data_IF_859396078677
#
_entry.id   IF_859396078677
#
_cell.length_a   1.000
_cell.length_b   1.000
_cell.length_c   1.000
_cell.angle_alpha   90.00
_cell.angle_beta   90.00
_cell.angle_gamma   90.00
#
_symmetry.space_group_name_H-M   'P 1'
#
loop_
_entity.id
_entity.type
_entity.pdbx_description
1 polymer ?
#
# COMPACT_ATOMS: atom_id res chain seq x y z
N UNK A 1 4.77 8.69 14.08
CA UNK A 1 4.20 9.59 12.99
C UNK A 1 2.44 9.66 13.10
N UNK A 2 1.63 10.34 12.37
CA UNK A 2 0.27 10.51 12.27
C UNK A 2 0.14 9.68 11.76
N UNK A 3 -1.35 8.60 11.91
CA UNK A 3 -1.83 7.72 11.08
C UNK A 3 -2.53 8.15 9.86
N UNK A 4 -2.77 7.18 8.94
CA UNK A 4 -3.63 8.28 7.78
C UNK A 4 -5.14 8.19 8.04
N UNK A 5 -5.63 9.47 7.23
CA UNK A 5 -7.04 9.71 7.87
C UNK A 5 -7.72 9.49 6.76
N UNK A 6 -9.24 9.36 7.34
CA UNK A 6 -10.39 8.78 6.31
C UNK A 6 -11.68 9.47 6.59
N UNK A 7 -12.34 10.13 5.33
CA UNK A 7 -13.27 10.60 5.85
C UNK A 7 -14.27 10.32 4.32
N UNK A 8 -15.96 10.08 4.60
CA UNK A 8 -16.77 9.72 3.91
C UNK A 8 -16.89 11.06 2.73
N UNK A 9 -16.66 11.31 1.89
CA UNK A 9 -16.86 12.68 0.73
C UNK A 9 -18.79 12.73 0.43
N UNK A 10 -19.31 13.28 0.39
CA UNK A 10 -20.53 14.19 0.11
C UNK A 10 -20.81 13.34 -1.56
N UNK A 11 -22.29 13.35 -1.68
CA UNK A 11 -22.18 13.04 -3.00
C UNK A 11 -22.06 13.65 -4.44
N UNK A 12 -22.24 14.66 -3.78
CA UNK A 12 -21.21 15.91 -4.97
C UNK A 12 -19.88 16.07 -4.83
N UNK A 13 -19.16 15.40 -4.07
CA UNK A 13 -17.18 14.76 -3.72
C UNK A 13 -17.03 16.23 -3.78
N UNK A 14 -17.53 17.10 -2.95
CA UNK A 14 -16.93 18.53 -3.07
C UNK A 14 -16.58 18.71 -1.26
N UNK A 15 -17.03 18.48 -0.18
CA UNK A 15 -16.67 18.23 0.91
C UNK A 15 -17.09 16.85 1.67
N UNK A 16 -16.46 17.07 3.03
CA UNK A 16 -16.45 15.80 3.30
C UNK A 16 -18.04 15.87 4.04
N UNK A 17 -18.43 14.31 4.11
CA UNK A 17 -19.91 14.14 5.05
C UNK A 17 -19.87 13.97 6.06
N UNK A 18 -18.37 13.42 7.00
CA UNK A 18 -18.42 13.95 8.52
C UNK A 18 -16.86 14.18 8.62
N UNK A 19 -16.33 14.22 10.61
CA UNK A 19 -15.38 14.50 10.93
C UNK A 19 -14.37 13.38 10.33
N UNK A 20 -13.20 13.94 9.90
CA UNK A 20 -12.46 12.84 9.54
C UNK A 20 -11.82 11.75 10.43
N UNK A 21 -11.65 10.87 10.60
CA UNK A 21 -11.49 9.72 11.36
C UNK A 21 -10.11 9.23 11.13
N UNK A 22 -8.77 9.13 11.90
CA UNK A 22 -7.89 8.23 12.40
C UNK A 22 -8.31 6.25 11.79
N UNK A 23 -7.45 5.74 10.55
CA UNK A 23 -7.32 4.74 10.48
C UNK A 23 -6.23 4.24 11.60
N UNK A 24 -6.86 3.12 12.54
CA UNK A 24 -6.03 1.81 13.19
C UNK A 24 -5.09 1.21 12.66
N UNK A 25 -3.88 1.07 12.56
CA UNK A 25 -3.35 -0.13 11.73
C UNK A 25 -2.97 -1.05 12.78
N UNK A 26 -3.12 -2.27 12.68
CA UNK A 26 -2.92 -3.40 13.53
C UNK A 26 -1.48 -4.62 13.36
N UNK A 27 -0.89 -5.02 14.36
CA UNK A 27 -0.15 -6.12 14.53
C UNK A 27 -1.08 -7.65 14.61
N UNK A 28 -0.06 -8.50 14.23
CA UNK A 28 -1.03 -9.51 14.07
C UNK A 28 -1.41 -10.03 15.28
N UNK A 29 -1.21 -9.70 16.94
CA UNK A 29 -2.13 -9.62 18.28
C UNK A 29 -2.98 -8.56 17.99
N UNK A 30 -3.74 -7.67 16.92
CA UNK A 30 -4.18 -6.99 17.20
C UNK A 30 -3.50 -5.48 18.48
N UNK A 31 -2.41 -5.11 18.67
CA UNK A 31 -1.96 -4.48 18.60
C UNK A 31 -1.79 -2.74 17.87
N UNK A 32 -1.87 -1.79 18.31
CA UNK A 32 -1.25 -0.44 17.13
C UNK A 32 0.17 -0.59 17.21
N UNK A 33 0.44 -0.60 15.51
CA UNK A 33 1.52 -0.23 15.06
C UNK A 33 2.35 1.09 15.87
N UNK A 34 2.92 0.82 16.69
CA UNK A 34 3.88 2.13 17.09
C UNK A 34 5.00 3.04 16.39
N UNK A 35 4.70 4.09 16.19
CA UNK A 35 5.56 5.07 15.84
C UNK A 35 6.99 4.58 15.03
N UNK A 36 7.79 4.30 16.38
CA UNK A 36 8.99 3.57 16.08
C UNK A 36 9.02 2.21 15.45
N UNK A 37 8.64 1.56 14.76
CA UNK A 37 8.51 0.12 14.13
C UNK A 37 8.29 0.80 12.84
N UNK A 38 9.33 1.35 12.22
CA UNK A 38 9.16 2.35 11.06
C UNK A 38 9.53 1.41 9.56
N UNK A 39 9.67 -0.42 9.87
CA UNK A 39 9.36 -0.91 8.58
C UNK A 39 8.15 -1.16 8.05
N UNK A 40 7.55 -1.21 9.62
CA UNK A 40 5.75 -1.78 9.41
C UNK A 40 4.45 -0.29 9.15
N UNK A 41 5.04 0.84 10.00
CA UNK A 41 3.89 1.63 10.40
C UNK A 41 4.08 2.74 9.01
N UNK A 42 3.08 3.25 9.07
CA UNK A 42 2.64 3.91 7.90
C UNK A 42 3.20 5.40 7.91
N UNK A 43 3.98 5.68 6.73
CA UNK A 43 4.27 7.34 6.48
C UNK A 43 3.61 8.23 5.73
N UNK A 44 3.21 7.55 4.69
CA UNK A 44 2.52 7.98 3.24
C UNK A 44 1.62 7.06 2.11
N UNK A 45 1.43 8.11 0.94
CA UNK A 45 1.08 6.84 0.14
C UNK A 45 -0.55 5.50 0.29
N UNK A 46 -1.64 6.78 1.19
CA UNK A 46 -2.64 5.68 0.93
C UNK A 46 -3.57 5.40 -0.34
N UNK A 47 -3.44 4.00 -0.21
CA UNK A 47 -4.10 3.38 -1.36
C UNK A 47 -5.25 2.31 -0.64
N UNK A 48 -6.35 2.63 -0.84
CA UNK A 48 -7.56 1.67 -0.48
C UNK A 48 -8.07 0.84 -2.04
N UNK A 49 -7.83 -0.57 -2.13
CA UNK A 49 -8.52 -1.45 -2.92
C UNK A 49 -9.69 -2.11 -2.14
N UNK A 50 -10.43 -3.12 -3.19
CA UNK A 50 -11.83 -4.13 -2.14
C UNK A 50 -11.25 -5.69 -3.80
N UNK A 51 -10.70 -6.35 -2.80
CA UNK A 51 -10.60 -7.87 -3.56
C UNK A 51 -11.11 -8.69 -2.46
N UNK A 52 -11.67 -9.72 -2.68
CA UNK A 52 -12.71 -11.15 -2.46
C UNK A 52 -13.31 -10.68 -0.71
N UNK A 53 -14.39 -9.28 -0.85
CA UNK A 53 -14.87 -8.92 0.35
C UNK A 53 -14.06 -8.10 1.20
N UNK A 54 -12.92 -8.04 0.91
CA UNK A 54 -12.05 -7.68 1.71
C UNK A 54 -11.19 -5.92 1.34
N UNK A 55 -11.25 -5.36 2.59
CA UNK A 55 -10.74 -3.72 2.01
C UNK A 55 -8.92 -3.84 2.33
N UNK A 56 -8.24 -3.78 1.70
CA UNK A 56 -6.81 -3.87 1.20
C UNK A 56 -6.14 -2.19 1.55
N UNK A 57 -5.60 -1.85 2.69
CA UNK A 57 -5.34 -0.30 2.59
C UNK A 57 -3.65 -0.73 2.76
N UNK A 58 -2.98 -0.46 1.57
CA UNK A 58 -1.52 -0.13 1.11
C UNK A 58 -1.28 1.25 1.51
N UNK A 59 0.23 1.34 1.66
CA UNK A 59 1.04 2.32 2.05
C UNK A 59 2.19 2.37 2.05
N UNK A 60 3.05 3.52 2.31
CA UNK A 60 4.54 3.63 2.09
C UNK A 60 5.15 3.87 3.41
N UNK A 61 5.88 2.62 3.77
CA UNK A 61 6.58 2.97 5.15
C UNK A 61 7.61 4.77 5.18
N UNK A 62 8.05 5.03 3.59
CA UNK A 62 9.14 6.38 4.21
C UNK A 62 10.20 5.69 4.24
N UNK A 63 11.07 5.80 5.25
CA UNK A 63 12.45 6.10 5.50
C UNK A 63 13.17 4.28 5.34
N UNK A 64 12.20 3.47 4.99
CA UNK A 64 12.65 1.89 5.56
C UNK A 64 12.01 1.57 3.56
N UNK A 65 11.33 2.42 3.15
CA UNK A 65 11.34 2.39 1.13
C UNK A 65 10.21 0.98 1.02
N UNK A 66 9.61 0.65 1.87
CA UNK A 66 8.53 -0.71 1.48
C UNK A 66 7.17 0.13 0.77
N UNK A 67 6.44 -0.22 0.02
CA UNK A 67 5.08 -0.35 0.17
C UNK A 67 4.38 -2.00 1.18
N UNK A 68 3.65 -1.56 2.30
CA UNK A 68 3.15 -2.59 2.59
C UNK A 68 1.95 -2.44 2.92
N UNK A 69 1.05 -3.71 3.55
CA UNK A 69 -0.16 -3.36 3.17
C UNK A 69 -0.78 -4.34 4.62
N UNK A 70 -2.31 -4.02 4.73
CA UNK A 70 -3.28 -4.05 6.34
C UNK A 70 -4.20 -4.40 5.64
N UNK A 71 -5.28 -5.55 6.30
CA UNK A 71 -6.06 -5.82 5.62
C UNK A 71 -7.52 -5.50 6.28
N UNK A 72 -8.43 -5.11 6.10
CA UNK A 72 -9.40 -4.73 6.84
C UNK A 72 -11.45 -5.15 6.50
N UNK A 73 -12.24 -5.38 7.23
CA UNK A 73 -13.41 -5.57 6.76
C UNK A 73 -14.76 -4.66 6.28
N UNK A 74 -13.62 -3.23 6.73
CA UNK A 74 -14.91 -2.16 6.68
C UNK A 74 -13.61 -1.15 6.57
N UNK A 75 -14.31 0.08 5.15
CA UNK A 75 -13.38 1.27 4.62
C UNK A 75 -12.67 1.87 5.70
N UNK A 76 -13.38 2.16 7.03
CA UNK A 76 -12.63 2.60 8.50
C UNK A 76 -11.92 2.07 8.91
N UNK A 77 -11.22 0.29 8.55
CA UNK A 77 -10.64 -0.31 9.80
C UNK A 77 -11.43 -0.64 11.01
N UNK A 78 -10.48 -1.12 12.15
CA UNK A 78 -9.13 -1.18 11.96
C UNK A 78 -8.59 -2.24 10.84
N UNK A 79 -7.39 -1.78 10.50
CA UNK A 79 -6.39 -2.83 9.35
C UNK A 79 -5.74 -3.75 9.90
N UNK A 80 -5.44 -4.94 9.84
CA UNK A 80 -4.26 -5.82 10.23
C UNK A 80 -3.67 -5.81 9.29
N UNK A 81 -2.33 -5.32 9.65
CA UNK A 81 -1.01 -5.87 9.00
C UNK A 81 -0.90 -7.19 8.31
N UNK A 82 -0.67 -7.16 7.03
CA UNK A 82 -0.22 -8.29 6.20
C UNK A 82 1.55 -8.64 5.91
N UNK A 83 2.15 -7.73 5.52
CA UNK A 83 3.26 -8.13 5.13
C UNK A 83 3.65 -6.40 3.74
N UNK A 84 4.59 -6.92 3.10
CA UNK A 84 5.09 -6.15 2.11
C UNK A 84 4.70 -6.52 0.80
N UNK A 85 4.07 -5.31 -0.13
CA UNK A 85 3.90 -5.45 -1.17
C UNK A 85 5.02 -5.51 -2.29
N UNK A 86 6.10 -4.37 -2.06
CA UNK A 86 6.87 -4.23 -2.88
C UNK A 86 7.83 -3.65 -1.90
N UNK A 87 9.02 -4.39 -2.18
CA UNK A 87 10.71 -4.00 -2.06
C UNK A 87 11.37 -2.98 -2.36
N UNK A 88 12.20 -2.14 -1.76
CA UNK A 88 12.81 -0.88 -2.11
C UNK A 88 13.13 -0.41 -3.61
N UNK A 89 13.01 0.79 -3.78
CA UNK A 89 13.10 0.85 -5.31
C UNK A 89 14.33 1.34 -5.33
N UNK A 90 15.10 2.07 -6.45
CA UNK A 90 15.84 2.93 -7.05
C UNK A 90 15.31 4.90 -6.39
N UNK A 91 16.27 5.66 -5.82
CA UNK A 91 15.68 6.62 -5.06
C UNK A 91 14.70 6.97 -3.98
N UNK A 92 14.19 7.49 -3.20
CA UNK A 92 14.00 7.67 -2.30
C UNK A 92 12.66 7.50 -1.42
N UNK A 93 11.84 8.04 -2.83
CA UNK A 93 10.41 7.84 -2.44
C UNK A 93 9.80 6.21 -2.89
N UNK A 94 8.73 5.88 -2.48
CA UNK A 94 8.54 4.88 -3.15
C UNK A 94 6.94 5.17 -2.94
N UNK A 95 5.64 5.11 -3.91
CA UNK A 95 4.81 5.40 -3.79
C UNK A 95 3.84 3.93 -5.15
N UNK A 96 2.70 4.11 -4.93
CA UNK A 96 2.04 3.04 -5.58
C UNK A 96 0.62 3.38 -5.40
N UNK A 97 -0.19 2.88 -6.64
CA UNK A 97 -1.39 2.21 -7.03
C UNK A 97 -1.61 1.05 -7.13
N UNK A 98 -3.00 0.37 -6.51
CA UNK A 98 -3.73 -0.98 -7.38
C UNK A 98 -4.93 -0.85 -8.19
N UNK A 99 -4.71 -1.57 -9.05
CA UNK A 99 -6.10 -1.53 -9.64
C UNK A 99 -5.97 -2.53 -10.36
N UNK A 100 -7.45 -3.29 -10.91
CA UNK A 100 -7.72 -4.36 -11.71
C UNK A 100 -7.86 -4.03 -13.10
N UNK A 101 -7.88 -4.52 -13.73
CA UNK A 101 -7.63 -4.33 -15.46
C UNK A 101 -8.26 -5.73 -16.35
N UNK A 102 -9.39 -5.65 -16.62
CA UNK A 102 -10.08 -6.93 -17.12
C UNK A 102 -9.56 -7.68 -15.93
N UNK A 103 -9.27 -8.90 -16.32
CA UNK A 103 -9.33 -9.86 -15.45
C UNK A 103 -7.88 -10.51 -14.24
N UNK A 104 -6.90 -9.15 -14.26
CA UNK A 104 -5.90 -9.05 -13.93
C UNK A 104 -5.44 -8.13 -12.57
N UNK A 105 -5.10 -8.19 -11.84
CA UNK A 105 -4.59 -6.86 -10.75
C UNK A 105 -3.24 -6.22 -11.11
N UNK A 106 -2.59 -5.11 -10.87
CA UNK A 106 -1.64 -4.43 -10.93
C UNK A 106 -1.37 -3.88 -10.15
N UNK A 107 0.10 -3.89 -9.76
CA UNK A 107 0.89 -2.64 -9.17
C UNK A 107 1.48 -1.56 -9.99
N UNK A 108 1.04 -0.08 -9.93
CA UNK A 108 1.36 0.77 -10.51
C UNK A 108 2.16 1.33 -9.43
N UNK A 109 3.50 2.07 -9.39
CA UNK A 109 4.71 2.33 -8.81
C UNK A 109 5.43 3.33 -9.51
N UNK A 110 6.48 3.74 -9.11
CA UNK A 110 7.59 4.16 -9.75
C UNK A 110 9.18 4.39 -9.15
N UNK A 111 10.05 4.55 -10.17
CA UNK A 111 11.55 4.46 -9.20
C UNK A 111 12.12 5.28 -9.96
N UNK A 112 13.27 5.73 -9.51
CA UNK A 112 14.39 6.68 -9.94
C UNK A 112 15.62 6.38 -11.36
N UNK A 113 15.15 5.17 -11.60
CA UNK A 113 16.31 4.50 -12.40
C UNK A 113 16.25 5.03 -13.85
N UNK A 114 15.89 5.71 -14.76
CA UNK A 114 15.44 6.31 -16.10
C UNK A 114 16.18 7.59 -15.86
N UNK A 115 16.34 7.92 -14.82
CA UNK A 115 17.23 9.22 -14.23
C UNK A 115 18.49 8.90 -13.27
N UNK A 116 19.21 7.45 -13.34
CA UNK A 116 19.92 7.72 -12.75
C UNK A 116 20.31 7.78 -11.17
N UNK A 117 19.03 7.32 -10.59
CA UNK A 117 18.98 7.40 -9.13
C UNK A 117 18.56 9.19 -8.83
N UNK A 118 18.26 9.79 -9.31
CA UNK A 118 17.76 11.03 -8.99
C UNK A 118 16.55 11.27 -8.51
N UNK A 119 16.27 10.75 -6.96
CA UNK A 119 14.96 11.08 -6.40
C UNK A 119 13.61 11.56 -6.66
N UNK A 120 14.09 13.13 -7.06
CA UNK A 120 13.05 14.21 -7.32
C UNK A 120 12.98 13.48 -9.06
N UNK A 121 13.55 12.74 -9.86
CA UNK A 121 12.99 12.68 -11.68
C UNK A 121 12.69 11.12 -11.64
N UNK A 122 11.11 10.65 -11.28
CA UNK A 122 10.82 9.81 -11.31
C UNK A 122 10.17 9.46 -12.36
N UNK A 123 10.43 7.65 -12.85
CA UNK A 123 9.09 7.34 -13.80
C UNK A 123 8.70 6.06 -13.43
N UNK A 124 7.19 6.02 -14.01
CA UNK A 124 6.39 5.25 -13.28
C UNK A 124 6.27 3.58 -14.12
N UNK A 125 6.57 2.66 -13.55
CA UNK A 125 6.22 1.27 -13.91
C UNK A 125 4.91 0.83 -13.57
N UNK A 126 4.52 -0.26 -14.07
CA UNK A 126 3.76 -1.46 -13.71
C UNK A 126 3.93 -2.78 -13.62
N UNK A 127 2.90 -3.41 -12.87
CA UNK A 127 3.65 -5.31 -12.97
C UNK A 127 2.09 -5.69 -12.34
N UNK A 128 2.09 -6.82 -12.81
CA UNK A 128 0.95 -8.10 -12.01
C UNK A 128 1.40 -8.10 -10.54
N UNK A 129 0.09 -8.25 -10.14
CA UNK A 129 0.27 -8.64 -8.57
C UNK A 129 -0.47 -10.02 -8.46
N UNK A 130 -0.23 -11.15 -7.69
CA UNK A 130 -0.87 -12.41 -7.55
C UNK A 130 -1.02 -12.53 -6.02
N UNK A 131 -2.45 -12.70 -5.88
CA UNK A 131 -3.30 -12.95 -4.56
C UNK A 131 -2.77 -14.77 -4.39
N UNK A 132 -3.17 -15.11 -2.76
CA UNK A 132 -2.91 -16.36 -2.62
C UNK A 132 -3.89 -16.16 -2.04
N UNK A 133 -4.35 -17.90 -2.00
CA UNK A 133 -6.03 -18.10 -1.72
C UNK A 133 -6.51 -17.87 -0.72
N UNK A 134 -5.63 -17.52 0.39
CA UNK A 134 -6.02 -16.89 2.20
C UNK A 134 -5.90 -15.00 1.80
N UNK A 135 -5.52 -14.98 0.59
CA UNK A 135 -6.01 -13.34 0.40
C UNK A 135 -4.49 -12.57 0.50
N UNK A 136 -3.31 -12.89 0.91
CA UNK A 136 -2.51 -12.27 1.34
C UNK A 136 -1.84 -12.45 -0.71
N UNK A 137 -0.86 -10.94 -0.55
CA UNK A 137 -0.21 -10.78 -1.66
C UNK A 137 1.41 -11.17 -1.59
N UNK A 138 1.97 -11.54 -2.70
CA UNK A 138 3.10 -11.86 -3.30
C UNK A 138 4.21 -10.82 -2.92
N UNK A 139 5.22 -10.79 -2.30
CA UNK A 139 6.47 -9.60 -2.37
C UNK A 139 6.31 -9.50 -3.46
N UNK A 140 6.71 -8.27 -4.18
CA UNK A 140 7.51 -8.08 -5.67
C UNK A 140 8.63 -7.77 -5.16
N UNK A 141 9.81 -8.50 -5.43
CA UNK A 141 11.19 -7.54 -5.69
C UNK A 141 11.23 -6.88 -7.54
N UNK A 142 11.32 -5.45 -7.38
CA UNK A 142 11.08 -4.26 -8.34
C UNK A 142 12.79 -5.22 -9.59
N UNK A 143 13.57 -5.85 -8.88
CA UNK A 143 14.10 -5.84 -9.35
C UNK A 143 15.08 -7.52 -10.07
N UNK A 144 14.52 -8.01 -9.05
CA UNK A 144 14.45 -9.74 -9.41
C UNK A 144 13.82 -10.28 -10.27
N UNK A 145 13.93 -11.60 -10.11
CA UNK A 145 13.41 -12.57 -11.80
C UNK A 145 12.33 -13.00 -10.78
N UNK A 146 11.10 -12.67 -11.42
CA UNK A 146 9.70 -13.09 -10.82
C UNK A 146 9.94 -14.53 -11.16
N UNK A 147 9.95 -15.29 -10.31
CA UNK A 147 9.71 -16.86 -9.97
C UNK A 147 8.24 -16.87 -10.75
N UNK A 148 7.85 -17.67 -11.56
CA UNK A 148 6.29 -17.85 -11.95
C UNK A 148 6.23 -19.28 -10.69
N UNK A 149 4.78 -18.82 -10.24
CA UNK A 149 4.71 -19.81 -9.44
C UNK A 149 4.24 -21.36 -10.39
N UNK A 150 4.46 -22.32 -10.02
CA UNK A 150 3.96 -23.50 -10.49
C UNK A 150 2.65 -23.60 -10.38
#
# INVERSE_FOLDING_TARGET
ALGPIVALLREDMLEFAEEPKEIKILDENGEILLAGDNDRRFFEASWVHKYNDKYYFSYSTGDTHFICYAIGDNPYGPFTYQGRILNPVVGWTSHHSICKVDDDWYLFYHDSSLSKGVTHLRSMKVTKIDYLEDGTIVTIDPYGIRRLLD
#
